data_IF_780343208546
#
_entry.id   IF_780343208546
#
_cell.length_a   1.000
_cell.length_b   1.000
_cell.length_c   1.000
_cell.angle_alpha   90.00
_cell.angle_beta   90.00
_cell.angle_gamma   90.00
#
_symmetry.space_group_name_H-M   'P 1'
#
loop_
_entity.id
_entity.type
_entity.pdbx_description
1 polymer ?
#
# COMPACT_ATOMS: atom_id res chain seq x y z
N UNK A 1 -20.85 -14.65 6.13
CA UNK A 1 -20.81 -13.41 6.97
C UNK A 1 -19.53 -13.03 7.10
N UNK A 2 -18.60 -12.00 7.25
CA UNK A 2 -17.46 -11.63 6.65
C UNK A 2 -16.51 -12.06 7.63
N UNK A 3 -16.09 -12.91 7.91
CA UNK A 3 -15.14 -13.95 8.94
C UNK A 3 -14.34 -13.17 10.01
N UNK A 4 -15.14 -12.21 10.76
CA UNK A 4 -14.79 -11.05 11.43
C UNK A 4 -15.43 -11.45 12.50
N UNK A 5 -14.71 -10.27 13.87
CA UNK A 5 -15.27 -10.60 15.15
C UNK A 5 -16.74 -9.80 15.19
N UNK A 6 -17.41 -10.40 16.21
CA UNK A 6 -18.68 -9.53 16.42
C UNK A 6 -18.38 -7.72 16.82
N UNK A 7 -17.14 -7.46 17.08
CA UNK A 7 -16.76 -5.94 18.08
C UNK A 7 -16.54 -5.26 16.81
N UNK A 8 -16.05 -5.93 15.52
CA UNK A 8 -15.40 -5.08 14.42
C UNK A 8 -17.04 -4.68 13.47
N UNK A 9 -16.53 -3.29 13.42
CA UNK A 9 -17.49 -2.21 12.83
C UNK A 9 -17.12 -1.89 10.94
N UNK A 10 -15.95 -1.64 11.31
CA UNK A 10 -15.35 -1.31 10.53
C UNK A 10 -13.68 -1.93 10.15
N UNK A 11 -13.74 -1.73 8.19
CA UNK A 11 -12.49 -2.89 7.30
C UNK A 11 -11.23 -0.92 6.63
N UNK A 12 -10.28 -1.54 7.15
CA UNK A 12 -9.24 -0.45 6.92
C UNK A 12 -8.73 -1.44 5.56
N UNK A 13 -8.50 -1.32 4.57
CA UNK A 13 -7.76 -1.94 3.82
C UNK A 13 -6.60 -1.20 2.90
N UNK A 14 -5.33 -2.24 3.12
CA UNK A 14 -4.41 -1.53 1.99
C UNK A 14 -4.86 -1.75 0.77
N UNK A 15 -4.34 -1.34 -0.19
CA UNK A 15 -4.49 -0.54 -1.63
C UNK A 15 -4.08 -1.81 -2.47
N UNK A 16 -2.78 -1.91 -2.57
CA UNK A 16 -1.63 -3.09 -3.73
C UNK A 16 -0.92 -3.72 -2.98
N UNK A 17 -1.31 -5.01 -3.59
CA UNK A 17 -1.39 -6.34 -3.12
C UNK A 17 -2.94 -6.72 -1.99
N UNK A 18 -3.71 -6.09 -1.48
CA UNK A 18 -4.75 -6.49 -0.69
C UNK A 18 -6.23 -6.13 -1.94
N UNK A 19 -6.86 -5.37 -2.39
CA UNK A 19 -7.65 -4.82 -3.29
C UNK A 19 -6.86 -5.20 -4.80
N UNK A 20 -5.58 -4.42 -5.25
CA UNK A 20 -5.30 -4.44 -6.35
C UNK A 20 -4.17 -5.17 -6.65
N UNK A 21 -3.90 -5.74 -8.12
CA UNK A 21 -2.72 -6.53 -8.41
C UNK A 21 -1.58 -5.05 -8.59
N UNK A 22 -1.14 -4.45 -8.08
CA UNK A 22 -0.77 -2.99 -8.88
C UNK A 22 0.77 -3.30 -7.81
N UNK A 23 1.34 -4.45 -7.19
CA UNK A 23 2.60 -4.46 -6.72
C UNK A 23 3.98 -4.60 -8.27
N UNK A 24 3.55 -5.68 -9.13
CA UNK A 24 4.27 -5.77 -10.49
C UNK A 24 4.36 -4.49 -11.15
N UNK A 25 3.21 -3.23 -10.81
CA UNK A 25 3.03 -2.13 -11.72
C UNK A 25 3.97 -1.00 -10.73
N UNK A 26 4.08 -1.35 -9.81
CA UNK A 26 4.82 -0.54 -8.82
C UNK A 26 6.46 -0.82 -9.27
N UNK A 27 6.63 -2.26 -8.84
CA UNK A 27 8.37 -2.49 -9.07
C UNK A 27 8.61 -1.97 -11.02
N UNK A 28 7.72 -2.43 -11.91
CA UNK A 28 8.42 -2.41 -12.85
C UNK A 28 8.26 -0.54 -13.35
N UNK A 29 7.41 0.26 -12.57
CA UNK A 29 7.84 1.33 -12.34
C UNK A 29 9.16 2.38 -11.81
N UNK A 30 9.00 1.56 -10.31
CA UNK A 30 10.80 1.70 -9.67
C UNK A 30 12.03 1.00 -10.47
N UNK A 31 11.83 0.26 -11.15
CA UNK A 31 12.90 -0.33 -11.92
C UNK A 31 13.10 0.35 -13.16
N UNK A 32 12.09 0.90 -13.81
CA UNK A 32 12.70 1.81 -14.68
C UNK A 32 12.82 2.87 -14.56
N UNK A 33 12.69 3.41 -13.43
CA UNK A 33 12.73 4.84 -12.60
C UNK A 33 14.32 4.97 -12.61
N UNK A 34 14.93 3.66 -11.88
CA UNK A 34 15.73 3.70 -11.24
C UNK A 34 17.25 3.35 -12.37
N UNK A 35 16.82 2.05 -13.22
CA UNK A 35 17.65 1.68 -14.35
C UNK A 35 17.96 3.14 -15.25
N UNK A 36 16.89 3.85 -15.52
CA UNK A 36 17.03 4.82 -16.18
C UNK A 36 18.20 5.91 -15.38
N UNK A 37 18.17 6.65 -14.12
CA UNK A 37 18.83 7.33 -13.49
C UNK A 37 20.33 6.16 -13.68
N UNK A 38 20.50 5.41 -12.97
CA UNK A 38 21.79 4.65 -12.96
C UNK A 38 22.75 4.53 -13.97
N UNK A 39 21.92 4.28 -15.30
CA UNK A 39 22.48 3.89 -16.66
C UNK A 39 23.69 5.06 -17.02
N UNK A 40 22.92 6.33 -16.59
CA UNK A 40 23.44 7.64 -17.16
C UNK A 40 24.13 8.17 -15.93
N UNK A 41 24.75 7.36 -14.15
CA UNK A 41 26.20 7.52 -13.79
C UNK A 41 26.80 6.04 -13.72
N UNK A 42 26.59 5.13 -14.81
CA UNK A 42 27.67 4.56 -14.61
C UNK A 42 27.35 3.12 -13.82
N UNK A 43 26.10 3.11 -12.79
CA UNK A 43 25.54 1.93 -11.76
C UNK A 43 25.13 1.26 -12.60
N UNK A 44 25.00 -0.29 -11.43
CA UNK A 44 24.61 -1.16 -11.65
C UNK A 44 23.35 -0.92 -11.99
N UNK A 45 22.34 -2.20 -12.13
CA UNK A 45 20.75 -1.75 -12.72
C UNK A 45 20.36 -2.52 -10.97
N UNK A 46 19.03 -1.50 -11.10
CA UNK A 46 18.13 -1.90 -9.62
C UNK A 46 17.59 -3.39 -9.87
N UNK A 47 17.62 -3.76 -8.70
CA UNK A 47 17.61 -5.41 -8.49
C UNK A 47 16.12 -5.46 -7.67
N UNK A 48 15.52 -6.80 -7.72
CA UNK A 48 14.39 -7.39 -6.79
C UNK A 48 14.74 -7.02 -5.52
N UNK A 49 15.98 -7.20 -5.02
CA UNK A 49 16.78 -7.30 -3.48
C UNK A 49 16.37 -5.64 -3.52
N UNK A 50 16.98 -5.00 -4.51
CA UNK A 50 16.48 -3.05 -4.13
C UNK A 50 15.44 -3.06 -3.96
N UNK A 51 13.98 -3.52 -4.33
CA UNK A 51 12.83 -3.03 -4.02
C UNK A 51 12.20 -3.69 -2.91
N UNK A 52 12.35 -4.74 -2.60
CA UNK A 52 12.25 -5.48 -1.56
C UNK A 52 12.69 -4.54 0.00
N UNK A 53 14.36 -4.63 -0.14
CA UNK A 53 14.67 -3.72 0.63
C UNK A 53 14.62 -2.03 0.97
N UNK A 54 14.69 -1.43 -0.01
CA UNK A 54 14.70 -0.16 0.12
C UNK A 54 13.75 0.74 -0.02
N UNK A 55 12.57 -0.04 -0.88
CA UNK A 55 11.62 0.76 -1.55
C UNK A 55 10.05 0.44 -1.44
N UNK A 56 10.10 -1.16 -0.95
CA UNK A 56 8.73 -1.52 -0.80
C UNK A 56 7.86 -1.19 0.84
N UNK A 57 6.78 -0.75 0.42
CA UNK A 57 5.76 -0.62 1.64
C UNK A 57 6.21 0.91 2.02
N UNK A 58 7.36 1.67 1.40
CA UNK A 58 8.01 2.94 1.72
C UNK A 58 6.88 4.25 0.91
N UNK A 59 6.94 5.38 1.80
CA UNK A 59 6.55 6.52 1.18
C UNK A 59 7.46 6.93 -0.16
N UNK A 60 7.13 7.45 -1.28
CA UNK A 60 7.61 7.48 -2.64
C UNK A 60 9.33 8.45 -2.86
N UNK A 61 9.38 9.11 -1.89
CA UNK A 61 10.47 10.13 -2.21
C UNK A 61 11.30 9.86 -0.34
N UNK A 62 10.81 8.51 0.42
CA UNK A 62 11.72 7.89 1.47
C UNK A 62 12.42 6.46 0.88
N UNK A 63 11.57 5.97 -0.79
CA UNK A 63 12.18 4.98 -1.20
C UNK A 63 13.53 5.63 -1.90
N UNK A 64 13.19 6.67 -2.59
CA UNK A 64 14.11 7.59 -3.57
C UNK A 64 15.88 7.66 -2.92
N UNK A 65 15.29 8.23 -1.72
CA UNK A 65 16.50 8.88 -0.75
C UNK A 65 17.58 7.63 -0.65
N UNK A 66 16.55 6.13 0.37
CA UNK A 66 17.06 4.89 1.40
C UNK A 66 17.94 4.03 -0.08
N UNK A 67 17.62 4.25 -1.21
CA UNK A 67 17.48 2.97 -2.28
C UNK A 67 19.06 4.08 -2.75
N UNK A 68 19.11 5.38 -3.13
CA UNK A 68 20.02 6.06 -3.86
C UNK A 68 21.63 6.13 -2.71
N UNK A 69 20.78 6.29 -1.35
CA UNK A 69 21.95 6.71 -0.50
C UNK A 69 22.86 5.13 -0.21
N UNK A 70 21.87 4.00 -0.45
CA UNK A 70 22.77 2.73 -0.60
C UNK A 70 23.82 2.12 -1.32
N UNK A 71 23.73 3.15 -2.45
CA UNK A 71 24.32 2.80 -3.47
C UNK A 71 25.55 4.25 -3.14
N UNK A 72 26.02 5.00 -2.05
CA UNK A 72 26.38 6.12 -2.20
C UNK A 72 25.90 7.59 -3.18
N UNK A 73 25.14 7.19 -3.32
CA UNK A 73 24.36 8.84 -4.37
C UNK A 73 23.64 9.60 -3.52
N UNK A 74 23.93 10.88 -3.46
CA UNK A 74 23.37 11.93 -2.83
C UNK A 74 23.22 13.02 -3.55
N UNK A 75 21.40 12.56 -4.27
CA UNK A 75 21.29 13.71 -5.36
C UNK A 75 20.61 15.25 -4.22
N UNK A 76 20.32 16.30 -4.83
CA UNK A 76 19.45 17.40 -3.90
C UNK A 76 18.37 16.91 -3.59
N UNK A 77 17.72 17.55 -2.58
CA UNK A 77 16.50 17.22 -1.81
C UNK A 77 15.03 17.46 -3.51
N UNK A 78 15.67 18.72 -4.17
CA UNK A 78 14.77 19.20 -4.60
C UNK A 78 13.29 20.00 -4.42
N UNK A 79 12.24 20.19 -5.04
CA UNK A 79 10.84 20.43 -4.87
C UNK A 79 9.98 19.60 -4.89
N UNK A 80 8.94 19.86 -4.03
CA UNK A 80 7.74 18.98 -4.53
C UNK A 80 7.55 18.61 -5.95
N UNK A 81 7.35 19.85 -6.54
CA UNK A 81 6.85 20.06 -8.40
C UNK A 81 8.28 20.18 -9.14
N UNK A 82 9.09 19.81 -8.70
CA UNK A 82 10.23 19.48 -9.88
C UNK A 82 10.05 18.53 -10.71
N UNK A 83 10.33 18.92 -11.99
CA UNK A 83 9.91 18.04 -13.67
C UNK A 83 10.66 16.43 -13.16
N UNK A 84 9.69 15.82 -14.14
CA UNK A 84 10.63 14.20 -14.05
C UNK A 84 11.80 13.65 -14.46
N UNK A 85 12.73 14.68 -14.98
CA UNK A 85 13.88 14.96 -16.23
C UNK A 85 14.77 15.14 -15.20
N UNK A 86 14.53 15.81 -13.59
CA UNK A 86 15.27 16.64 -12.95
C UNK A 86 15.64 15.53 -12.38
N UNK A 87 17.23 15.56 -11.86
CA UNK A 87 18.16 14.37 -11.17
C UNK A 87 18.10 15.04 -9.70
N UNK A 88 16.81 15.42 -8.65
CA UNK A 88 16.62 15.57 -7.49
C UNK A 88 15.68 14.09 -6.88
N UNK A 89 15.62 14.29 -5.80
CA UNK A 89 14.65 12.74 -4.94
C UNK A 89 13.68 13.39 -5.23
N UNK A 90 13.10 14.40 -5.34
CA UNK A 90 11.55 14.98 -5.82
C UNK A 90 11.43 14.45 -7.31
N UNK A 91 12.06 15.26 -8.43
CA UNK A 91 12.61 14.69 -9.72
C UNK A 91 12.21 13.45 -10.01
N UNK A 92 13.45 12.57 -9.29
CA UNK A 92 12.72 11.07 -9.68
C UNK A 92 12.02 10.21 -9.03
N UNK A 93 11.10 10.45 -8.31
CA UNK A 93 10.02 10.27 -7.42
C UNK A 93 8.80 10.73 -8.51
N UNK A 94 8.57 11.72 -9.00
CA UNK A 94 8.10 12.66 -10.09
C UNK A 94 7.73 11.46 -11.09
N UNK A 95 9.07 11.55 -11.60
CA UNK A 95 9.69 10.12 -12.92
C UNK A 95 8.82 8.98 -12.11
N UNK A 96 9.21 8.41 -11.20
CA UNK A 96 8.16 7.22 -11.18
C UNK A 96 6.92 6.87 -11.00
N UNK A 97 5.93 8.64 -10.44
CA UNK A 97 4.58 8.82 -10.35
C UNK A 97 4.24 8.46 -12.06
N UNK A 98 5.05 9.08 -12.68
CA UNK A 98 4.87 9.05 -14.27
C UNK A 98 4.78 7.71 -15.02
N UNK A 99 5.35 7.07 -14.92
CA UNK A 99 5.33 5.88 -14.95
C UNK A 99 4.28 4.80 -14.78
N UNK A 100 4.41 5.13 -13.50
CA UNK A 100 3.62 4.12 -13.28
C UNK A 100 1.96 4.49 -13.57
N UNK A 101 1.40 5.71 -13.69
CA UNK A 101 0.42 6.03 -13.99
C UNK A 101 0.10 5.76 -15.40
N UNK A 102 1.27 6.33 -16.73
CA UNK A 102 1.15 6.36 -17.52
C UNK A 102 0.90 4.37 -18.07
N UNK A 103 1.52 3.49 -16.92
CA UNK A 103 1.28 1.72 -17.31
C UNK A 103 0.06 1.65 -16.91
N UNK A 104 -0.51 2.06 -15.93
CA UNK A 104 -2.00 1.71 -15.63
C UNK A 104 -3.26 2.18 -16.40
N UNK A 105 -2.91 3.23 -17.53
CA UNK A 105 -3.56 4.04 -18.53
C UNK A 105 -3.58 3.09 -19.47
N UNK A 106 -2.24 2.71 -19.81
CA UNK A 106 -2.38 1.76 -21.01
C UNK A 106 -3.00 0.13 -20.61
N UNK A 107 -2.51 -0.46 -19.28
CA UNK A 107 -2.60 -2.05 -19.11
C UNK A 107 -3.57 -1.96 -18.56
N UNK A 108 -4.41 -1.27 -17.63
CA UNK A 108 -5.28 -0.99 -16.81
C UNK A 108 -4.65 -1.43 -15.50
N UNK A 109 -5.68 -1.97 -14.71
CA UNK A 109 -5.33 -2.71 -13.42
C UNK A 109 -6.16 -3.73 -12.42
N UNK A 110 -5.44 -4.52 -12.32
CA UNK A 110 -5.90 -5.90 -11.99
C UNK A 110 -7.02 -5.70 -10.50
N UNK A 111 -8.16 -5.83 -10.57
CA UNK A 111 -8.53 -5.93 -9.02
C UNK A 111 -8.99 -7.59 -8.92
N UNK A 112 -8.47 -7.99 -7.79
CA UNK A 112 -8.56 -9.05 -7.09
C UNK A 112 -10.09 -9.50 -6.77
N UNK A 113 -10.31 -10.07 -7.57
CA UNK A 113 -11.87 -10.56 -7.81
C UNK A 113 -12.86 -11.35 -5.84
N UNK A 114 -12.18 -11.41 -5.11
CA UNK A 114 -12.69 -11.78 -4.01
C UNK A 114 -12.59 -10.39 -3.00
N UNK A 115 -11.44 -9.64 -3.09
CA UNK A 115 -11.66 -8.41 -2.52
C UNK A 115 -12.43 -7.50 -3.11
N UNK A 116 -13.22 -7.45 -4.31
CA UNK A 116 -14.08 -7.21 -4.78
C UNK A 116 -15.38 -7.25 -4.41
N UNK A 117 -15.23 -8.83 -4.21
CA UNK A 117 -16.55 -9.31 -3.45
C UNK A 117 -16.75 -9.26 -1.88
N UNK A 118 -15.48 -9.01 -1.56
CA UNK A 118 -15.54 -9.14 0.02
C UNK A 118 -16.10 -7.26 0.25
N UNK A 119 -15.67 -6.19 -0.40
CA UNK A 119 -16.06 -5.01 -0.13
C UNK A 119 -17.75 -4.89 -0.37
N UNK A 120 -18.22 -5.70 -1.79
CA UNK A 120 -19.36 -5.44 -1.82
C UNK A 120 -20.36 -6.31 -0.40
N UNK A 121 -20.18 -7.05 -0.19
CA UNK A 121 -20.62 -7.91 1.55
C UNK A 121 -20.43 -7.33 2.42
N UNK A 122 -19.26 -6.74 2.51
CA UNK A 122 -18.90 -5.41 3.67
C UNK A 122 -20.03 -4.41 3.70
N UNK A 123 -20.27 -3.50 2.59
CA UNK A 123 -21.42 -2.83 1.92
C UNK A 123 -22.36 -2.99 2.84
N UNK A 124 -22.84 -4.47 1.98
CA UNK A 124 -24.55 -4.52 2.48
C UNK A 124 -24.11 -5.10 3.58
N UNK A 125 -23.32 -5.42 3.90
CA UNK A 125 -23.64 -5.47 6.02
C UNK A 125 -23.29 -4.38 6.48
N UNK A 126 -23.12 -3.17 6.12
CA UNK A 126 -23.00 -1.48 6.77
C UNK A 126 -22.05 -1.19 7.93
N UNK A 127 -20.82 -2.17 7.20
CA UNK A 127 -19.86 -2.12 7.63
C UNK A 127 -18.67 -0.98 6.94
N UNK A 128 -18.23 -0.34 8.02
CA UNK A 128 -17.39 1.12 7.38
C UNK A 128 -16.31 0.69 6.64
N UNK A 129 -15.58 1.15 5.52
CA UNK A 129 -14.55 1.07 4.64
C UNK A 129 -13.55 2.05 4.51
N UNK A 130 -12.18 2.10 4.66
CA UNK A 130 -11.55 2.98 4.41
C UNK A 130 -10.16 2.22 3.55
N UNK A 131 -9.60 2.73 2.56
CA UNK A 131 -8.48 2.74 1.82
C UNK A 131 -7.09 3.35 2.57
N UNK A 132 -5.94 2.55 3.19
CA UNK A 132 -5.05 3.02 4.10
C UNK A 132 -3.76 2.77 2.94
N UNK A 133 -3.13 3.27 1.92
CA UNK A 133 -2.41 3.02 1.88
C UNK A 133 -1.16 4.28 1.25
N UNK A 134 0.19 3.91 1.13
CA UNK A 134 1.36 4.58 1.29
C UNK A 134 1.41 5.60 -0.37
N UNK A 135 0.60 5.01 -1.33
CA UNK A 135 0.98 4.95 -2.47
C UNK A 135 0.08 6.84 -2.63
N UNK A 136 0.75 8.05 -3.21
CA UNK A 136 0.08 8.49 -3.63
C UNK A 136 -0.54 8.82 -4.92
N UNK A 137 -0.68 7.78 -5.26
CA UNK A 137 -1.66 7.26 -6.32
C UNK A 137 -2.87 6.66 -6.35
N UNK A 138 -3.32 6.46 -4.74
CA UNK A 138 -4.21 5.73 -4.32
C UNK A 138 -5.96 6.14 -4.79
N UNK A 139 -5.98 7.16 -5.06
CA UNK A 139 -7.22 7.51 -5.39
C UNK A 139 -7.83 7.45 -7.18
N UNK A 140 -6.21 7.82 -7.63
CA UNK A 140 -6.23 6.89 -9.49
C UNK A 140 -6.85 6.25 -9.30
N UNK A 141 -6.11 5.10 -8.50
CA UNK A 141 -6.36 3.59 -9.14
C UNK A 141 -7.92 3.40 -8.26
N UNK A 142 -8.10 3.55 -7.26
CA UNK A 142 -9.48 3.42 -6.86
C UNK A 142 -10.49 3.90 -7.81
N UNK A 143 -10.51 5.04 -8.72
CA UNK A 143 -10.90 5.47 -9.52
C UNK A 143 -11.12 4.49 -10.57
N UNK A 144 -9.97 4.48 -11.32
CA UNK A 144 -9.67 3.77 -12.05
C UNK A 144 -10.40 2.30 -12.46
N UNK A 145 -10.57 1.83 -11.02
CA UNK A 145 -10.79 0.50 -11.11
C UNK A 145 -12.35 -0.11 -10.47
N UNK A 146 -12.76 1.18 -10.20
CA UNK A 146 -14.33 1.53 -9.74
C UNK A 146 -14.62 1.33 -8.64
N UNK A 147 -13.56 0.85 -8.02
CA UNK A 147 -13.44 0.46 -6.11
C UNK A 147 -13.93 1.67 -5.21
N UNK A 148 -13.41 2.92 -5.82
CA UNK A 148 -13.88 4.17 -5.09
C UNK A 148 -15.56 4.02 -4.45
N UNK A 149 -15.99 3.79 -5.44
CA UNK A 149 -17.75 3.59 -5.00
C UNK A 149 -18.16 3.11 -3.67
N UNK A 150 -17.25 1.62 -3.51
CA UNK A 150 -17.10 1.00 -2.10
C UNK A 150 -16.14 1.92 -0.90
N UNK A 151 -15.76 2.66 -0.88
CA UNK A 151 -14.75 3.31 -0.15
C UNK A 151 -15.48 4.33 0.31
N UNK A 152 -15.76 5.02 1.27
CA UNK A 152 -15.76 5.89 2.76
C UNK A 152 -14.72 7.01 2.58
N UNK A 153 -13.55 6.28 3.36
CA UNK A 153 -12.52 7.55 3.33
C UNK A 153 -11.71 6.65 2.91
N UNK A 154 -10.44 7.68 2.58
CA UNK A 154 -9.17 7.43 1.65
C UNK A 154 -8.12 8.04 2.72
N UNK A 155 -6.91 7.60 3.21
CA UNK A 155 -5.31 7.41 3.62
C UNK A 155 -4.47 7.17 2.79
N UNK A 156 -4.04 7.94 2.16
CA UNK A 156 -3.08 7.68 1.00
C UNK A 156 -1.73 8.84 1.44
N UNK A 157 -0.57 8.76 0.47
CA UNK A 157 0.56 9.50 0.42
C UNK A 157 0.59 10.98 0.79
N UNK A 158 -0.38 11.49 -0.15
CA UNK A 158 -1.06 12.75 -0.06
C UNK A 158 -1.21 13.28 1.92
N UNK A 159 -1.86 12.41 2.20
CA UNK A 159 -2.55 12.73 3.65
C UNK A 159 -1.39 12.47 4.60
N UNK A 160 -1.08 10.90 4.31
CA UNK A 160 0.46 10.89 4.86
C UNK A 160 1.38 12.07 5.15
N UNK A 161 1.71 12.72 4.30
CA UNK A 161 2.63 14.05 3.88
C UNK A 161 2.02 14.96 4.75
N UNK A 162 1.03 15.59 4.03
CA UNK A 162 0.41 16.47 4.93
C UNK A 162 0.51 16.71 6.56
N UNK A 163 -0.11 15.47 7.14
CA UNK A 163 -0.43 15.25 8.19
C UNK A 163 0.82 15.21 8.98
N UNK A 164 2.08 14.71 8.53
CA UNK A 164 3.28 14.06 9.27
C UNK A 164 3.11 12.92 9.57
N UNK A 165 2.42 11.89 8.88
CA UNK A 165 2.31 10.87 10.31
C UNK A 165 3.51 9.34 9.52
N UNK A 166 4.08 9.00 10.79
CA UNK A 166 5.04 8.39 10.24
C UNK A 166 4.38 7.06 9.25
N UNK A 167 5.48 6.47 8.66
CA UNK A 167 4.67 5.01 7.80
C UNK A 167 4.56 4.42 8.33
N UNK A 168 4.18 3.00 7.55
CA UNK A 168 4.53 1.56 8.16
C UNK A 168 5.64 1.23 8.46
N UNK A 169 6.20 0.46 9.30
CA UNK A 169 5.22 -0.19 10.48
C UNK A 169 4.75 0.49 11.68
N UNK A 170 4.56 2.05 11.79
CA UNK A 170 3.67 3.02 12.75
C UNK A 170 2.65 2.78 12.38
N UNK A 171 1.72 3.07 13.25
CA UNK A 171 0.09 2.76 13.07
C UNK A 171 -0.30 4.11 12.72
N UNK A 172 0.08 5.04 12.76
CA UNK A 172 -0.34 6.25 12.21
C UNK A 172 -1.18 6.72 11.61
N UNK A 173 -1.07 6.07 10.07
CA UNK A 173 -2.11 6.32 9.01
C UNK A 173 -3.19 4.80 9.15
N UNK A 174 -3.13 4.10 9.95
CA UNK A 174 -4.09 3.41 10.27
C UNK A 174 -5.33 3.76 11.31
N UNK A 175 -4.75 4.35 11.66
CA UNK A 175 -5.21 5.73 13.09
C UNK A 175 -6.28 6.37 12.56
N UNK A 176 -5.25 7.01 11.56
CA UNK A 176 -6.04 8.12 10.38
C UNK A 176 -7.41 7.45 10.22
N UNK A 177 -7.01 6.32 9.23
CA UNK A 177 -8.53 5.88 8.54
C UNK A 177 -9.41 5.44 9.58
N UNK A 178 -9.35 4.66 11.08
CA UNK A 178 -10.30 5.02 11.79
C UNK A 178 -10.56 6.05 11.87
N UNK A 179 -9.51 7.25 12.55
CA UNK A 179 -10.56 8.19 12.74
C UNK A 179 -11.61 8.94 11.52
N UNK A 180 -11.14 8.69 10.46
CA UNK A 180 -12.05 9.00 9.36
C UNK A 180 -12.96 8.48 9.48
N UNK A 181 -13.25 7.36 9.86
CA UNK A 181 -14.77 5.99 10.27
C UNK A 181 -15.29 6.64 10.88
N UNK A 182 -14.95 7.33 12.09
CA UNK A 182 -15.25 7.72 13.36
C UNK A 182 -15.36 6.25 14.41
N UNK A 183 -14.43 5.53 14.65
CA UNK A 183 -13.96 4.01 15.12
C UNK A 183 -13.24 4.24 16.02
N UNK A 184 -12.99 3.48 17.14
CA UNK A 184 -12.22 3.05 17.68
C UNK A 184 -11.26 1.64 17.15
N UNK A 185 -9.90 1.85 17.36
CA UNK A 185 -8.80 0.73 16.55
C UNK A 185 -9.64 -0.61 17.20
N UNK A 186 -9.83 -1.13 18.25
CA UNK A 186 -10.89 -2.01 18.97
C UNK A 186 -11.88 -2.08 17.52
N UNK A 187 -12.22 -1.55 17.13
CA UNK A 187 -13.82 -1.87 17.01
C UNK A 187 -13.46 -2.22 14.66
N UNK A 188 -12.08 -1.70 14.45
CA UNK A 188 -11.87 -1.92 13.00
C UNK A 188 -10.69 -2.52 12.95
N UNK A 189 -11.10 -3.69 11.59
CA UNK A 189 -9.87 -4.70 11.23
C UNK A 189 -9.30 -3.93 9.73
N UNK A 190 -7.99 -4.62 10.17
CA UNK A 190 -6.84 -4.12 9.18
C UNK A 190 -6.62 -5.21 8.12
N UNK A 191 -6.57 -4.89 6.89
CA UNK A 191 -6.48 -5.57 5.96
C UNK A 191 -5.17 -5.52 5.21
N UNK A 192 -3.93 -5.95 5.44
CA UNK A 192 -2.83 -6.39 4.75
C UNK A 192 -2.05 -7.34 4.03
N UNK A 193 -0.73 -6.69 3.16
CA UNK A 193 -0.19 -8.40 2.63
C UNK A 193 1.46 -7.74 3.17
N UNK A 194 1.87 -6.59 3.32
CA UNK A 194 3.08 -6.33 3.68
C UNK A 194 3.50 -6.63 5.11
N UNK A 195 4.38 -7.22 5.74
CA UNK A 195 4.59 -7.49 7.20
C UNK A 195 5.03 -5.88 7.93
N UNK A 196 5.40 -4.50 7.37
CA UNK A 196 5.25 -3.91 7.98
C UNK A 196 3.74 -2.91 8.28
N UNK A 197 2.92 -3.74 7.22
CA UNK A 197 1.03 -3.11 7.43
C UNK A 197 0.33 -3.80 8.43
N UNK A 198 1.13 -4.97 8.48
CA UNK A 198 0.52 -5.85 9.59
C UNK A 198 1.01 -5.58 10.99
N UNK A 199 2.39 -5.22 11.15
CA UNK A 199 2.77 -4.84 12.53
C UNK A 199 2.53 -3.49 12.55
N UNK A 200 1.93 -2.78 11.73
CA UNK A 200 1.40 -1.19 11.87
C UNK A 200 0.09 -1.31 12.35
N UNK A 201 -0.57 -2.41 11.92
CA UNK A 201 -2.26 -3.17 12.36
C UNK A 201 -1.82 -3.61 13.92
N UNK A 202 -1.05 -4.29 13.96
CA UNK A 202 -0.56 -4.82 15.84
C UNK A 202 -0.49 -3.69 16.88
N UNK A 203 0.22 -2.53 16.18
CA UNK A 203 1.10 -1.51 16.47
C UNK A 203 -0.07 -0.73 17.52
N UNK A 204 -1.23 -0.08 16.36
CA UNK A 204 -2.47 0.59 16.73
C UNK A 204 -3.25 -0.27 17.29
N UNK A 205 -2.97 -1.56 18.26
CA UNK A 205 -4.31 -2.19 19.06
C UNK A 205 -5.35 -2.48 18.13
N UNK A 206 -5.61 -2.41 16.82
CA UNK A 206 -6.38 -2.71 16.52
C UNK A 206 -7.74 -3.77 16.67
N UNK A 207 -8.58 -4.15 16.39
CA UNK A 207 -9.31 -5.48 17.01
C UNK A 207 -8.95 -6.47 15.87
N UNK A 208 -8.83 -6.13 14.80
CA UNK A 208 -8.37 -7.66 13.87
C UNK A 208 -7.55 -6.94 12.82
N UNK A 209 -6.40 -8.27 13.00
CA UNK A 209 -5.41 -8.11 11.67
C UNK A 209 -5.81 -9.29 10.62
N UNK A 210 -5.72 -9.07 9.28
CA UNK A 210 -5.98 -9.77 8.29
C UNK A 210 -4.68 -9.75 7.60
N UNK A 211 -4.00 -10.97 7.45
CA UNK A 211 -2.62 -10.96 6.59
C UNK A 211 -3.08 -11.44 5.36
N UNK A 212 -2.94 -10.63 4.15
CA UNK A 212 -3.08 -11.46 2.75
C UNK A 212 -1.90 -11.76 1.92
N UNK A 213 -1.39 -13.09 1.96
CA UNK A 213 -0.40 -14.21 1.61
C UNK A 213 -0.75 -14.37 -0.26
N UNK A 214 0.46 -13.31 -0.65
CA UNK A 214 0.54 -13.11 -1.90
C UNK A 214 2.07 -13.76 -2.81
N UNK A 215 2.60 -14.02 -1.28
CA UNK A 215 4.46 -14.62 -2.04
C UNK A 215 4.52 -16.01 -1.36
N UNK A 216 3.78 -17.27 -0.84
CA UNK A 216 3.61 -18.58 -0.30
C UNK A 216 4.24 -18.27 1.20
N UNK A 217 4.55 -19.74 1.81
CA UNK A 217 4.57 -20.21 2.85
C UNK A 217 5.54 -19.38 3.75
N UNK A 218 6.36 -18.91 3.80
CA UNK A 218 7.43 -17.92 3.97
C UNK A 218 7.10 -16.79 4.47
N UNK A 219 6.21 -16.06 3.48
CA UNK A 219 5.30 -15.04 3.80
C UNK A 219 4.17 -15.10 4.63
N UNK A 220 3.29 -16.27 4.86
CA UNK A 220 2.67 -16.31 5.49
C UNK A 220 2.77 -16.75 6.43
N UNK A 221 4.09 -17.40 7.18
CA UNK A 221 4.87 -17.64 8.51
C UNK A 221 4.93 -16.27 8.96
N UNK A 222 5.44 -15.51 8.80
CA UNK A 222 6.28 -13.49 8.69
C UNK A 222 4.97 -12.53 9.15
N UNK A 223 3.74 -12.81 8.56
CA UNK A 223 2.57 -12.00 8.47
C UNK A 223 2.31 -12.40 9.86
N UNK A 224 2.21 -13.75 10.26
CA UNK A 224 1.45 -14.56 11.22
C UNK A 224 2.57 -14.07 12.78
N UNK A 225 3.92 -13.97 12.52
CA UNK A 225 5.03 -13.50 13.44
C UNK A 225 4.46 -12.24 14.01
N UNK A 226 4.61 -11.34 13.02
CA UNK A 226 4.33 -9.99 12.99
C UNK A 226 2.79 -8.95 13.12
N UNK A 227 2.06 -10.41 13.73
CA UNK A 227 0.69 -10.18 14.37
C UNK A 227 -0.67 -10.41 13.62
N UNK A 228 -0.85 -10.62 12.34
CA UNK A 228 -1.68 -11.14 12.08
C UNK A 228 -2.33 -12.18 12.65
N UNK A 229 -3.47 -11.72 12.99
CA UNK A 229 -4.54 -12.83 13.75
C UNK A 229 -5.16 -14.17 12.92
N UNK A 230 -5.40 -13.53 11.67
CA UNK A 230 -5.56 -14.46 10.37
C UNK A 230 -4.64 -14.44 9.33
N UNK A 231 -4.23 -15.50 8.84
CA UNK A 231 -3.96 -15.16 7.20
C UNK A 231 -4.94 -15.86 6.20
N UNK A 232 -4.99 -15.28 5.22
CA UNK A 232 -5.60 -15.83 3.71
C UNK A 232 -4.97 -15.44 2.91
N UNK A 233 -5.15 -16.36 1.47
CA UNK A 233 -4.82 -16.36 0.27
C UNK A 233 -5.08 -15.19 -0.77
N UNK A 234 -6.59 -15.17 -0.15
CA UNK A 234 -7.66 -14.33 -0.76
C UNK A 234 -8.83 -13.94 0.19
N UNK A 235 -9.22 -12.91 -0.01
CA UNK A 235 -10.25 -11.97 0.73
C UNK A 235 -11.50 -12.66 0.90
N UNK A 236 -12.16 -13.61 -0.12
CA UNK A 236 -13.50 -14.51 -0.46
C UNK A 236 -12.88 -15.99 0.43
N UNK A 237 -11.71 -15.71 1.50
CA UNK A 237 -11.79 -17.23 2.27
C UNK A 237 -11.74 -16.63 3.54
N UNK A 238 -12.12 -15.57 3.90
CA UNK A 238 -13.11 -14.86 5.00
C UNK A 238 -14.50 -15.20 4.71
N UNK A 239 -14.80 -15.04 3.79
CA UNK A 239 -16.26 -15.33 3.44
C UNK A 239 -16.87 -16.54 3.82
N UNK A 240 -17.06 -17.23 4.63
CA UNK A 240 -17.99 -18.96 5.16
C UNK A 240 -19.23 -18.97 4.58
N UNK A 241 -19.35 -19.91 3.68
CA UNK A 241 -21.04 -20.33 3.45
C UNK A 241 -21.28 -19.12 2.58
N UNK A 242 -20.97 -19.39 1.56
CA UNK A 242 -22.03 -19.20 0.76
C UNK A 242 -22.21 -20.43 -0.58
#
# INVERSE_FOLDING_TARGET
>A
MLGLPDHVTACLFDLDGVLTNTASVHEAAWKETFDLYLVAHGEAPFTDADYETYVDGKPRFAGVRDFLASRGIHPPEGQPDDPPEQDTIHGIGNRKAKLFLDRIRREGVEVYGGSRRYLALAREAGVARAVVSSSMNAVAVLQSTGLDQFIQAVVDGHTIEQKRLRGKPAPDSFLAGAELLGVGPDQAAVFEDAIAGVAAGRAGHFGYVVGVNRLGPEHEHDLREHGADVVVSDLADLVSGA
#
